data_IF_193723165359
#
_entry.id   IF_193723165359
#
_cell.length_a   1.000
_cell.length_b   1.000
_cell.length_c   1.000
_cell.angle_alpha   90.00
_cell.angle_beta   90.00
_cell.angle_gamma   90.00
#
_symmetry.space_group_name_H-M   'P 1'
#
loop_
_entity.id
_entity.type
_entity.pdbx_description
1 polymer ?
#
# COMPACT_ATOMS: atom_id res chain seq x y z
N UNK A 1 62.75 3.21 14.88
CA UNK A 1 62.04 4.73 14.33
C UNK A 1 60.48 5.10 14.95
N UNK A 2 60.22 4.67 15.87
CA UNK A 2 58.64 5.02 16.38
C UNK A 2 57.96 6.72 16.42
N UNK A 3 57.54 6.84 15.10
CA UNK A 3 56.75 8.16 15.45
C UNK A 3 55.52 8.12 16.44
N UNK A 4 55.74 8.91 17.44
CA UNK A 4 54.88 9.46 18.12
C UNK A 4 54.01 10.63 17.69
N UNK A 5 52.75 10.97 16.92
CA UNK A 5 52.38 11.29 16.53
C UNK A 5 50.77 11.90 17.49
N UNK A 6 51.22 12.47 18.58
CA UNK A 6 50.38 13.49 19.42
C UNK A 6 49.80 14.19 18.48
N UNK A 7 48.74 14.18 17.90
CA UNK A 7 47.39 15.30 17.57
C UNK A 7 46.85 15.65 18.82
N UNK A 8 47.42 16.32 19.14
CA UNK A 8 46.38 17.47 20.24
C UNK A 8 45.51 18.19 19.71
N UNK A 9 44.16 17.62 19.74
CA UNK A 9 43.16 18.36 19.19
C UNK A 9 42.51 19.54 19.76
N UNK A 10 43.60 21.00 19.43
CA UNK A 10 43.13 21.89 19.85
C UNK A 10 41.91 22.95 19.06
N UNK A 11 41.05 22.46 19.71
CA UNK A 11 39.66 23.21 19.59
C UNK A 11 39.86 24.20 20.49
N UNK A 12 39.36 25.34 19.55
CA UNK A 12 39.94 26.72 20.08
C UNK A 12 38.89 26.78 21.27
N UNK A 13 38.96 28.02 22.36
CA UNK A 13 37.80 27.91 23.71
C UNK A 13 36.57 27.92 23.41
N UNK A 14 36.38 28.97 22.55
CA UNK A 14 34.97 29.20 21.39
C UNK A 14 34.09 27.70 20.81
N UNK A 15 35.19 26.99 20.29
CA UNK A 15 35.02 26.00 18.99
C UNK A 15 34.34 25.18 20.21
N UNK A 16 35.10 24.79 21.43
CA UNK A 16 34.62 23.85 22.34
C UNK A 16 33.74 23.82 23.41
N UNK A 17 33.30 25.93 23.43
CA UNK A 17 31.76 26.17 23.97
C UNK A 17 30.46 25.36 22.56
N UNK A 18 30.80 25.99 21.72
CA UNK A 18 29.95 25.74 20.79
C UNK A 18 29.16 24.01 20.68
N UNK A 19 30.78 23.11 20.95
CA UNK A 19 30.45 22.01 20.49
C UNK A 19 29.26 21.12 21.95
N UNK A 20 29.52 21.92 22.94
CA UNK A 20 29.12 21.41 24.31
C UNK A 20 27.37 22.18 24.39
N UNK A 21 27.51 23.14 23.73
CA UNK A 21 25.96 24.02 23.71
C UNK A 21 25.23 22.64 22.55
N UNK A 22 25.79 22.65 21.42
CA UNK A 22 25.35 21.83 20.39
C UNK A 22 24.82 20.41 21.12
N UNK A 23 25.96 19.79 21.51
CA UNK A 23 25.89 18.47 22.08
C UNK A 23 24.47 18.50 23.52
N UNK A 24 24.51 19.54 24.01
CA UNK A 24 23.33 19.51 25.16
C UNK A 24 21.93 19.94 24.55
N UNK A 25 21.71 21.03 23.53
CA UNK A 25 20.89 20.88 22.22
C UNK A 25 20.46 19.58 22.00
N UNK A 26 20.99 18.62 21.34
CA UNK A 26 20.78 17.89 21.05
C UNK A 26 19.99 16.68 21.54
N UNK A 27 20.63 16.21 23.02
CA UNK A 27 20.25 15.34 23.82
C UNK A 27 18.90 15.82 24.79
N UNK A 28 18.68 17.40 24.89
CA UNK A 28 17.35 18.23 25.17
C UNK A 28 16.43 17.80 24.49
N UNK A 29 16.78 17.29 22.53
CA UNK A 29 15.80 17.10 21.46
C UNK A 29 15.71 15.68 21.82
N UNK A 30 16.89 14.78 21.92
CA UNK A 30 16.31 13.48 22.10
C UNK A 30 15.16 13.26 23.53
N UNK A 31 15.74 14.01 24.28
CA UNK A 31 14.88 13.34 25.30
C UNK A 31 13.61 13.87 25.30
N UNK A 32 13.33 15.43 24.94
CA UNK A 32 11.63 15.71 24.39
C UNK A 32 11.30 14.51 23.59
N UNK A 33 11.85 13.92 22.24
CA UNK A 33 11.21 13.27 21.63
C UNK A 33 10.84 11.80 22.02
N UNK A 34 12.08 10.84 22.76
CA UNK A 34 11.87 9.92 23.47
C UNK A 34 10.58 10.05 24.55
N UNK A 35 10.65 11.32 25.22
CA UNK A 35 9.39 11.75 26.03
C UNK A 35 7.80 11.56 25.80
N UNK A 36 8.16 12.36 24.26
CA UNK A 36 6.50 12.27 23.39
C UNK A 36 6.42 10.63 22.95
N UNK A 37 7.15 9.84 22.51
CA UNK A 37 6.78 8.80 22.14
C UNK A 37 6.52 7.87 23.21
N UNK A 38 7.22 7.82 24.29
CA UNK A 38 6.53 6.92 25.70
C UNK A 38 5.06 7.29 26.34
N UNK A 39 5.03 9.01 26.15
CA UNK A 39 3.45 9.27 26.62
C UNK A 39 2.39 9.53 25.40
N UNK A 40 2.74 9.07 24.32
CA UNK A 40 2.46 8.93 23.36
C UNK A 40 1.06 8.08 23.49
N UNK A 41 -0.56 7.99 22.52
CA UNK A 41 -1.44 7.06 22.92
C UNK A 41 -1.52 5.89 22.47
N UNK A 42 -0.11 5.97 21.06
CA UNK A 42 0.32 4.88 20.91
C UNK A 42 0.75 3.64 21.32
N UNK A 43 1.82 4.42 22.75
CA UNK A 43 2.85 3.58 22.96
C UNK A 43 1.91 2.62 24.90
N UNK A 44 0.43 3.23 24.69
CA UNK A 44 -0.03 2.72 25.75
C UNK A 44 -0.62 0.99 25.70
N UNK A 45 -0.76 0.18 26.74
CA UNK A 45 -1.15 -0.80 26.54
C UNK A 45 -2.42 -1.06 26.04
N UNK A 46 -3.37 -0.14 27.21
CA UNK A 46 -5.06 -0.06 26.67
C UNK A 46 -5.03 -0.17 25.34
N UNK A 47 -4.33 1.05 24.53
CA UNK A 47 -4.77 1.17 23.10
C UNK A 47 -4.46 -0.36 22.43
N UNK A 48 -3.62 -1.00 22.53
CA UNK A 48 -3.23 -2.27 22.42
C UNK A 48 -4.41 -3.34 22.63
N UNK A 49 -4.96 -3.66 23.86
CA UNK A 49 -5.94 -4.48 24.07
C UNK A 49 -7.47 -3.49 23.63
N UNK A 50 -7.79 -2.38 23.33
CA UNK A 50 -8.55 -2.20 22.69
C UNK A 50 -8.46 -2.18 20.85
N UNK A 51 -7.84 -2.04 20.51
CA UNK A 51 -7.53 -2.50 19.24
C UNK A 51 -7.49 -3.89 18.75
N UNK A 52 -7.32 -4.69 19.85
CA UNK A 52 -7.45 -6.24 20.40
C UNK A 52 -8.89 -6.94 19.94
N UNK A 53 -9.48 -5.69 21.18
CA UNK A 53 -11.32 -6.07 21.42
C UNK A 53 -12.34 -5.62 19.89
N UNK A 54 -11.66 -3.94 19.59
CA UNK A 54 -12.15 -3.67 18.35
C UNK A 54 -11.92 -4.39 17.24
N UNK A 55 -10.85 -5.27 16.54
CA UNK A 55 -10.35 -5.98 15.89
C UNK A 55 -11.62 -7.42 15.84
N UNK A 56 -11.58 -8.10 16.99
CA UNK A 56 -12.18 -9.25 17.47
C UNK A 56 -13.95 -9.19 17.31
N UNK A 57 -14.03 -7.96 18.03
CA UNK A 57 -15.89 -7.48 17.64
C UNK A 57 -15.94 -7.54 16.36
N UNK A 58 -15.30 -6.54 15.56
CA UNK A 58 -15.80 -6.77 14.20
C UNK A 58 -15.71 -7.98 12.98
N UNK A 59 -14.54 -8.87 13.51
CA UNK A 59 -14.76 -9.96 12.87
C UNK A 59 -16.11 -11.13 13.72
N UNK A 60 -16.45 -10.92 14.58
CA UNK A 60 -17.25 -11.72 15.00
C UNK A 60 -18.84 -10.84 14.58
N UNK A 61 -18.95 -10.11 14.23
CA UNK A 61 -19.95 -9.10 14.61
C UNK A 61 -20.31 -8.49 13.33
N UNK A 62 -19.72 -8.88 11.60
CA UNK A 62 -19.94 -8.11 10.42
C UNK A 62 -20.16 -9.47 9.58
N UNK A 63 -21.04 -9.09 9.13
CA UNK A 63 -22.03 -10.11 8.45
C UNK A 63 -21.33 -10.18 6.70
N UNK A 64 -20.41 -9.31 6.92
CA UNK A 64 -20.04 -9.10 5.55
C UNK A 64 -18.45 -9.16 5.39
N UNK A 65 -17.67 -9.80 6.25
CA UNK A 65 -16.64 -10.03 6.91
C UNK A 65 -15.51 -10.42 5.58
N UNK A 66 -15.86 -11.37 5.00
CA UNK A 66 -15.25 -12.02 3.84
C UNK A 66 -14.76 -11.18 2.78
N UNK A 67 -16.33 -10.38 2.24
CA UNK A 67 -16.18 -9.62 1.44
C UNK A 67 -15.19 -8.25 1.48
N UNK A 68 -15.32 -7.59 2.61
CA UNK A 68 -14.75 -6.49 3.27
C UNK A 68 -12.95 -6.86 3.04
N UNK A 69 -12.63 -8.11 3.78
CA UNK A 69 -11.75 -8.93 3.59
C UNK A 69 -10.78 -8.63 2.17
N UNK A 70 -11.55 -9.36 1.24
CA UNK A 70 -11.61 -9.21 -0.12
C UNK A 70 -10.99 -8.26 -0.74
N UNK A 71 -11.94 -7.23 -0.62
CA UNK A 71 -11.79 -5.65 -0.90
C UNK A 71 -10.53 -5.03 -0.62
N UNK A 72 -10.10 -5.47 1.05
CA UNK A 72 -8.64 -4.82 1.94
C UNK A 72 -7.76 -5.09 1.18
N UNK A 73 -7.82 -6.42 0.83
CA UNK A 73 -6.64 -7.35 0.23
C UNK A 73 -6.24 -6.78 -1.29
N UNK A 74 -7.37 -6.58 -2.14
CA UNK A 74 -7.19 -6.34 -3.69
C UNK A 74 -6.44 -5.08 -3.58
N UNK A 75 -7.05 -3.59 -2.56
CA UNK A 75 -6.54 -2.69 -2.37
C UNK A 75 -5.38 -2.50 -2.34
N UNK A 76 -4.94 -2.77 -1.29
CA UNK A 76 -3.47 -3.11 -0.99
C UNK A 76 -2.44 -3.74 -1.85
N UNK A 77 -3.13 -4.60 -2.36
CA UNK A 77 -2.05 -5.56 -4.00
C UNK A 77 -1.98 -4.06 -4.46
N UNK A 78 -2.92 -3.12 -4.75
CA UNK A 78 -2.44 -1.73 -5.87
C UNK A 78 -1.47 -1.19 -5.06
N UNK A 79 -2.12 -0.83 -4.01
CA UNK A 79 -1.77 0.34 -3.12
C UNK A 79 -0.72 0.10 -1.98
N UNK A 80 0.91 -0.19 -2.18
CA UNK A 80 1.71 -0.78 -0.91
C UNK A 80 2.27 0.51 0.42
N UNK A 81 1.84 1.20 -0.03
CA UNK A 81 1.79 2.72 0.68
C UNK A 81 0.98 2.54 1.80
N UNK A 82 -0.45 2.28 1.25
CA UNK A 82 -1.63 2.63 2.14
C UNK A 82 -1.62 1.03 2.85
N UNK A 83 -1.03 -0.70 2.55
CA UNK A 83 -0.95 -1.36 3.37
C UNK A 83 0.39 -1.23 4.24
N UNK A 84 1.19 -0.31 4.28
CA UNK A 84 2.10 0.15 5.21
C UNK A 84 1.62 0.62 6.02
N UNK A 85 0.81 1.88 5.72
CA UNK A 85 0.61 2.84 6.75
C UNK A 85 0.21 1.85 8.05
N UNK A 86 0.49 2.83 9.56
CA UNK A 86 0.14 2.07 10.86
C UNK A 86 -1.51 2.66 10.69
N UNK A 87 -2.25 3.19 10.32
CA UNK A 87 -3.49 3.64 10.41
C UNK A 87 -4.26 2.74 9.18
N UNK A 88 -4.59 2.68 8.02
CA UNK A 88 -5.36 1.90 6.86
C UNK A 88 -4.44 0.66 6.71
N UNK A 89 -3.48 0.63 7.16
CA UNK A 89 -2.31 -0.38 6.63
C UNK A 89 -3.43 -2.04 7.52
N UNK A 90 -2.36 -3.25 6.92
CA UNK A 90 -2.89 -4.53 7.07
C UNK A 90 -2.58 -5.05 8.76
N UNK A 91 -1.51 -4.06 9.43
CA UNK A 91 -1.25 -4.32 10.86
C UNK A 91 -1.83 -2.77 11.35
N UNK A 92 -2.68 -1.80 10.66
CA UNK A 92 -2.89 -0.67 11.11
C UNK A 92 -4.55 -0.90 11.88
N UNK A 93 -4.60 0.69 12.95
CA UNK A 93 -5.47 0.61 13.57
C UNK A 93 -6.76 0.53 13.11
N UNK A 94 -7.36 0.76 12.07
CA UNK A 94 -8.21 0.28 11.11
C UNK A 94 -8.41 -1.13 10.73
N UNK A 95 -7.44 -2.17 10.57
CA UNK A 95 -7.63 -3.05 10.56
C UNK A 95 -7.85 -3.23 8.93
N UNK A 96 -8.72 -4.57 8.09
CA UNK A 96 -9.47 -4.41 6.78
C UNK A 96 -10.82 -3.58 6.61
N UNK A 97 -10.68 -2.42 7.77
CA UNK A 97 -11.36 -1.32 7.15
C UNK A 97 -10.36 -0.71 6.74
N UNK A 98 -9.30 -0.37 7.19
CA UNK A 98 -8.84 1.07 6.77
C UNK A 98 -9.06 1.33 5.21
N UNK A 99 -8.63 0.23 4.14
CA UNK A 99 -8.82 0.57 2.53
C UNK A 99 -10.32 1.50 2.21
N UNK A 100 -10.90 0.79 3.25
CA UNK A 100 -12.28 1.26 2.81
C UNK A 100 -12.22 3.11 3.34
N UNK A 101 -11.78 2.94 4.25
CA UNK A 101 -11.72 4.95 5.37
C UNK A 101 -10.89 5.88 4.21
N UNK A 102 -9.75 4.88 3.89
CA UNK A 102 -8.68 5.49 3.13
C UNK A 102 -8.82 5.85 1.89
N UNK A 103 -9.62 5.12 1.12
CA UNK A 103 -10.49 5.39 -0.17
C UNK A 103 -11.66 6.39 0.27
N UNK A 104 -12.75 6.69 0.80
CA UNK A 104 -13.34 7.44 1.23
C UNK A 104 -12.89 9.03 1.42
N UNK A 105 -11.61 8.66 2.05
CA UNK A 105 -11.67 10.11 2.69
C UNK A 105 -10.14 10.45 1.40
N UNK A 106 -9.55 10.12 1.10
CA UNK A 106 -8.61 10.65 0.08
C UNK A 106 -8.29 9.67 -1.28
N UNK A 107 -8.26 8.82 -1.20
CA UNK A 107 -8.15 7.77 -2.52
C UNK A 107 -9.17 7.74 -3.93
N UNK A 108 -10.73 8.65 -3.59
CA UNK A 108 -11.35 8.56 -4.78
C UNK A 108 -10.98 9.92 -5.09
N UNK A 109 -10.38 10.87 -4.60
CA UNK A 109 -9.50 11.83 -5.51
C UNK A 109 -8.52 11.92 -5.93
N UNK A 110 -7.59 10.52 -5.98
CA UNK A 110 -6.11 10.24 -6.11
C UNK A 110 -6.68 9.13 -7.61
N UNK A 111 -8.27 8.81 -8.40
CA UNK A 111 -8.80 8.07 -8.61
C UNK A 111 -8.45 6.38 -8.54
N UNK A 112 -7.96 6.20 -7.08
CA UNK A 112 -7.84 4.86 -6.58
C UNK A 112 -9.44 3.91 -6.98
N UNK A 113 -8.97 2.91 -6.86
CA UNK A 113 -9.67 1.65 -7.46
C UNK A 113 -10.17 0.87 -5.87
N UNK A 114 -11.22 0.87 -5.29
CA UNK A 114 -11.89 -0.01 -4.13
C UNK A 114 -13.02 -0.66 -5.02
N UNK A 115 -12.37 -1.87 -5.43
CA UNK A 115 -12.96 -3.57 -5.75
C UNK A 115 -12.09 -4.47 -5.89
N UNK A 116 -12.59 -5.40 -5.89
CA UNK A 116 -11.71 -6.78 -5.72
C UNK A 116 -11.17 -7.24 -7.57
N UNK A 117 -9.80 -7.52 -7.04
CA UNK A 117 -9.04 -7.71 -8.18
C UNK A 117 -9.46 -9.56 -8.74
N UNK A 118 -10.22 -9.64 -10.06
CA UNK A 118 -10.55 -10.51 -11.04
C UNK A 118 -9.27 -11.45 -10.79
N UNK A 119 -9.35 -12.90 -10.45
CA UNK A 119 -8.85 -13.90 -10.18
C UNK A 119 -9.48 -15.07 -11.39
N UNK A 120 -8.51 -15.17 -12.66
CA UNK A 120 -9.03 -15.99 -13.80
C UNK A 120 -8.89 -17.32 -12.89
N UNK A 121 -9.79 -18.14 -14.40
CA UNK A 121 -9.77 -19.70 -13.86
C UNK A 121 -8.84 -20.13 -14.71
N UNK A 122 -7.95 -19.64 -15.97
CA UNK A 122 -6.90 -20.13 -16.76
C UNK A 122 -5.86 -19.10 -16.23
N UNK A 123 -4.67 -19.30 -15.66
CA UNK A 123 -3.27 -18.93 -15.23
C UNK A 123 -2.72 -18.73 -16.26
N UNK A 124 -2.41 -19.77 -17.22
CA UNK A 124 -1.75 -19.64 -18.23
C UNK A 124 -2.18 -19.09 -19.23
N UNK A 125 -3.85 -19.01 -19.67
CA UNK A 125 -3.96 -18.13 -20.67
C UNK A 125 -4.01 -16.47 -20.14
N UNK A 126 -3.89 -16.58 -19.07
CA UNK A 126 -3.97 -15.03 -17.85
C UNK A 126 -2.53 -14.56 -18.65
N UNK A 127 -1.24 -15.48 -18.19
CA UNK A 127 -0.52 -14.57 -18.34
C UNK A 127 0.02 -14.86 -19.94
N UNK A 128 -0.22 -15.27 -20.85
CA UNK A 128 -0.31 -14.99 -21.98
C UNK A 128 -1.29 -13.74 -22.54
N UNK A 129 -2.55 -13.33 -21.73
CA UNK A 129 -2.97 -12.11 -22.33
C UNK A 129 -2.37 -10.93 -21.91
N UNK A 130 -2.21 -11.24 -20.60
CA UNK A 130 -1.18 -10.35 -19.82
C UNK A 130 0.02 -9.35 -20.61
N UNK A 131 1.06 -10.78 -21.66
CA UNK A 131 1.91 -10.47 -22.27
C UNK A 131 1.23 -10.07 -23.85
N UNK A 132 0.30 -10.04 -23.92
CA UNK A 132 0.22 -9.25 -25.23
C UNK A 132 -0.28 -7.96 -24.85
N UNK A 133 -1.29 -7.75 -24.01
CA UNK A 133 -1.61 -6.57 -23.16
C UNK A 133 -0.44 -5.70 -23.10
N UNK A 134 0.79 -5.87 -22.16
CA UNK A 134 1.77 -5.11 -21.86
C UNK A 134 2.66 -4.75 -22.99
N UNK A 135 2.39 -5.65 -24.47
CA UNK A 135 3.12 -5.63 -25.82
C UNK A 135 2.52 -4.42 -26.17
N UNK A 136 1.44 -4.28 -25.82
CA UNK A 136 0.56 -3.16 -26.85
C UNK A 136 0.36 -2.28 -26.29
N UNK A 137 0.66 -2.06 -25.17
CA UNK A 137 0.26 -0.86 -24.01
C UNK A 137 2.02 -0.97 -23.34
N UNK A 138 3.07 -0.29 -24.13
CA UNK A 138 4.13 -0.17 -22.54
C UNK A 138 3.88 0.90 -21.66
N UNK A 139 3.76 1.83 -21.96
CA UNK A 139 3.11 2.70 -20.87
C UNK A 139 2.44 1.85 -19.39
N UNK A 140 1.53 1.14 -19.66
CA UNK A 140 0.89 -0.28 -18.83
C UNK A 140 1.98 -1.16 -17.95
N UNK A 141 2.92 -1.30 -19.10
CA UNK A 141 4.01 -2.63 -18.52
C UNK A 141 4.37 -1.62 -17.50
N UNK A 142 4.75 -0.63 -17.46
CA UNK A 142 5.83 -0.01 -16.55
C UNK A 142 5.33 0.90 -15.53
N UNK A 143 3.87 0.57 -15.50
CA UNK A 143 3.25 0.85 -14.12
C UNK A 143 3.48 0.37 -13.35
N UNK A 144 3.73 1.07 -11.61
CA UNK A 144 3.89 0.58 -9.98
C UNK A 144 2.72 -0.06 -9.96
N UNK A 145 1.49 0.12 -10.63
CA UNK A 145 0.24 -0.72 -10.11
C UNK A 145 0.43 -1.26 -10.97
N UNK A 146 0.23 -2.11 -12.54
CA UNK A 146 -0.43 -2.85 -12.80
C UNK A 146 0.77 -3.03 -13.92
N UNK A 147 2.11 -2.66 -13.95
CA UNK A 147 3.03 -3.38 -14.73
C UNK A 147 3.81 -5.07 -14.49
N UNK A 148 4.53 -4.98 -15.09
CA UNK A 148 4.97 -6.67 -15.05
C UNK A 148 5.87 -6.52 -13.70
N UNK A 149 6.66 -5.81 -13.07
CA UNK A 149 7.33 -5.73 -11.94
C UNK A 149 6.34 -5.04 -10.75
N UNK A 150 4.47 -4.89 -10.74
CA UNK A 150 3.90 -4.76 -9.83
C UNK A 150 3.26 -5.86 -8.69
N UNK A 151 3.07 -5.78 -7.80
CA UNK A 151 2.42 -7.04 -7.43
C UNK A 151 1.34 -7.53 -7.73
N UNK A 152 0.49 -7.30 -8.49
CA UNK A 152 -0.49 -7.88 -9.40
C UNK A 152 0.06 -8.82 -10.24
N UNK A 153 1.67 -8.52 -10.78
CA UNK A 153 2.02 -9.22 -11.42
C UNK A 153 1.60 -9.57 -12.90
N UNK A 154 1.03 -10.32 -13.68
CA UNK A 154 0.07 -10.83 -14.59
C UNK A 154 -1.82 -10.79 -14.80
N UNK A 155 -1.95 -10.36 -13.42
CA UNK A 155 -3.14 -9.82 -13.07
C UNK A 155 -3.46 -8.40 -13.40
N UNK A 156 -2.47 -7.63 -13.55
CA UNK A 156 -2.24 -6.46 -13.27
C UNK A 156 -2.84 -5.58 -14.78
N UNK A 157 -2.44 -6.46 -15.83
CA UNK A 157 -2.77 -5.92 -17.23
C UNK A 157 -4.97 -6.09 -17.12
N UNK A 158 -5.46 -7.40 -16.24
CA UNK A 158 -6.96 -7.61 -16.74
C UNK A 158 -7.68 -6.23 -15.86
N UNK A 159 -6.82 -6.26 -14.37
CA UNK A 159 -7.25 -5.05 -13.67
C UNK A 159 -7.50 -3.78 -14.38
N UNK A 160 -6.09 -3.74 -15.05
CA UNK A 160 -6.23 -2.20 -15.23
C UNK A 160 -7.07 -1.82 -16.64
N UNK A 161 -7.49 -2.97 -17.44
CA UNK A 161 -8.26 -3.18 -18.40
C UNK A 161 -9.82 -2.91 -18.19
N UNK A 162 -10.41 -3.68 -17.10
CA UNK A 162 -11.61 -3.71 -16.01
C UNK A 162 -12.00 -2.21 -15.85
N UNK A 163 -11.30 -1.65 -14.94
CA UNK A 163 -11.25 -0.69 -14.36
C UNK A 163 -11.42 1.02 -14.94
N UNK A 164 -10.05 0.86 -16.09
CA UNK A 164 -9.48 2.23 -16.60
C UNK A 164 -9.14 2.00 -18.12
N UNK A 165 -8.84 0.57 -18.28
CA UNK A 165 -8.35 0.23 -19.86
C UNK A 165 -9.36 0.47 -21.05
N UNK A 166 -10.73 -0.33 -20.59
CA UNK A 166 -11.58 -0.33 -21.29
C UNK A 166 -12.22 1.41 -21.63
N UNK A 167 -12.46 2.06 -20.46
CA UNK A 167 -12.75 3.40 -20.95
C UNK A 167 -11.66 4.28 -21.69
N UNK A 168 -10.51 3.93 -21.57
CA UNK A 168 -10.05 4.46 -22.43
C UNK A 168 -9.47 3.81 -24.04
N UNK A 169 -10.48 3.23 -24.46
CA UNK A 169 -10.41 2.66 -25.58
C UNK A 169 -9.10 1.60 -26.02
N UNK A 170 -8.96 0.91 -24.77
CA UNK A 170 -8.07 -0.07 -24.79
C UNK A 170 -8.81 -1.65 -25.07
N UNK A 171 -7.25 -2.62 -25.89
CA UNK A 171 -8.25 -4.05 -26.00
C UNK A 171 -7.81 -5.02 -25.10
N UNK A 172 -8.89 -5.64 -24.84
CA UNK A 172 -8.23 -7.22 -23.75
C UNK A 172 -8.13 -8.29 -25.03
N UNK A 173 -7.49 -9.18 -24.73
CA UNK A 173 -7.50 -10.55 -26.18
C UNK A 173 -6.12 -10.43 -26.47
N UNK A 174 -6.27 -12.10 -27.50
CA UNK A 174 -5.34 -11.85 -28.43
C UNK A 174 -5.69 -10.59 -29.57
N UNK A 175 -4.53 -10.15 -30.09
CA UNK A 175 -4.84 -9.09 -31.67
C UNK A 175 -6.05 -9.74 -32.20
N UNK A 176 -7.76 -8.69 -32.22
CA UNK A 176 -8.82 -9.32 -32.76
C UNK A 176 -8.98 -8.80 -34.18
N UNK A 177 -8.28 -9.87 -35.35
CA UNK A 177 -9.14 -10.41 -35.98
C UNK A 177 -10.10 -11.80 -35.90
N UNK A 178 -10.25 -11.56 -34.41
CA UNK A 178 -11.49 -12.63 -33.92
C UNK A 178 -12.35 -11.48 -33.13
N UNK A 179 -13.67 -11.88 -33.45
CA UNK A 179 -14.63 -11.63 -32.59
C UNK A 179 -15.11 -11.55 -31.05
N UNK A 180 -15.69 -10.05 -30.63
CA UNK A 180 -15.88 -10.23 -29.51
C UNK A 180 -16.46 -11.46 -28.47
N UNK A 181 -15.96 -11.76 -27.06
CA UNK A 181 -16.56 -13.01 -26.47
C UNK A 181 -17.63 -12.50 -25.90
N UNK A 182 -18.53 -13.66 -25.58
CA UNK A 182 -20.09 -13.47 -25.33
C UNK A 182 -20.44 -12.72 -24.08
N UNK A 183 -21.33 -11.99 -24.29
CA UNK A 183 -21.23 -11.22 -23.34
C UNK A 183 -22.42 -11.70 -22.28
N UNK A 184 -21.36 -11.79 -20.83
CA UNK A 184 -21.70 -12.30 -20.13
C UNK A 184 -23.19 -11.70 -19.70
N UNK A 185 -24.11 -12.28 -19.65
CA UNK A 185 -25.14 -12.42 -18.79
C UNK A 185 -24.81 -11.81 -17.43
N UNK A 186 -25.69 -10.37 -17.32
CA UNK A 186 -26.21 -9.78 -15.96
C UNK A 186 -27.12 -10.96 -15.49
N UNK A 187 -26.33 -11.76 -14.66
CA UNK A 187 -27.02 -12.29 -13.69
C UNK A 187 -28.12 -11.08 -12.21
N UNK A 188 -29.43 -10.82 -13.32
CA UNK A 188 -30.69 -10.21 -12.83
C UNK A 188 -31.61 -10.84 -12.79
N UNK A 189 -31.57 -11.65 -11.95
CA UNK A 189 -33.56 -12.08 -11.21
C UNK A 189 -33.20 -12.31 -9.87
N UNK A 190 -33.77 -11.51 -9.05
CA UNK A 190 -34.52 -11.99 -8.54
C UNK A 190 -34.79 -12.65 -7.27
N UNK A 191 -34.57 -12.99 -6.04
CA UNK A 191 -35.61 -13.66 -5.25
C UNK A 191 -35.45 -12.25 -3.54
#
# INVERSE_FOLDING_TARGET
>A
MKNHFTTKSMLSPGNRLLALTGCMLFCVSIFYYIRGVTHSPLAEENFAAERLFLHRYIERNDPDLHRERLLAESYWLRYREVKKSSYWGENGVLGIKGPRDHYRRMGQKEGRIFKPVLRPADLELEKELARAYWNRYPDIAGSPVWGKNSRLGFLGPRDHYTYLGRMQGKLWGRDTSSPPPPRMQEINRRD
#
